data_IF_210529560215
#
_entry.id   IF_210529560215
#
_cell.length_a   1.000
_cell.length_b   1.000
_cell.length_c   1.000
_cell.angle_alpha   90.00
_cell.angle_beta   90.00
_cell.angle_gamma   90.00
#
_symmetry.space_group_name_H-M   'P 1'
#
loop_
_entity.id
_entity.type
_entity.pdbx_description
1 polymer ?
#
# COMPACT_ATOMS: atom_id res chain seq x y z
N UNK A 1 0.30 19.95 20.36
CA UNK A 1 1.13 19.83 21.34
C UNK A 1 1.15 17.89 21.33
N UNK A 2 0.23 17.12 21.16
CA UNK A 2 0.57 15.50 21.15
C UNK A 2 1.40 15.37 19.64
N UNK A 3 0.24 15.80 18.57
CA UNK A 3 0.92 15.36 17.36
C UNK A 3 2.07 15.41 16.56
N UNK A 4 2.24 16.41 17.47
CA UNK A 4 3.62 17.05 16.82
C UNK A 4 5.31 16.26 17.80
N UNK A 5 5.06 15.46 18.85
CA UNK A 5 5.60 14.60 19.60
C UNK A 5 5.47 13.31 18.55
N UNK A 6 4.63 12.80 18.28
CA UNK A 6 4.34 11.77 17.60
C UNK A 6 5.03 11.71 16.50
N UNK A 7 5.09 12.76 15.36
CA UNK A 7 5.31 13.44 14.47
C UNK A 7 7.01 13.53 14.41
N UNK A 8 7.54 14.34 15.89
CA UNK A 8 8.77 14.11 15.97
C UNK A 8 9.70 12.85 15.79
N UNK A 9 9.06 11.89 17.05
CA UNK A 9 9.60 10.87 16.70
C UNK A 9 9.30 10.06 15.45
N UNK A 10 8.72 9.70 14.76
CA UNK A 10 8.80 9.41 13.67
C UNK A 10 9.56 9.82 12.91
N UNK A 11 10.01 11.37 12.52
CA UNK A 11 11.31 11.74 11.92
C UNK A 11 12.53 11.29 12.51
N UNK A 12 12.83 11.31 13.98
CA UNK A 12 13.99 10.85 14.23
C UNK A 12 13.99 9.44 14.20
N UNK A 13 13.41 8.61 14.53
CA UNK A 13 13.36 7.33 13.86
C UNK A 13 13.10 6.59 12.63
N UNK A 14 13.18 7.56 11.62
CA UNK A 14 12.85 7.20 10.43
C UNK A 14 11.86 6.64 10.46
N UNK A 15 10.38 6.48 11.01
CA UNK A 15 9.35 5.27 10.88
C UNK A 15 9.37 4.13 11.07
N UNK A 16 10.75 3.71 12.21
CA UNK A 16 10.38 2.52 12.91
C UNK A 16 9.48 2.23 13.97
N UNK A 17 8.73 1.98 13.54
CA UNK A 17 7.55 1.42 14.62
C UNK A 17 7.91 1.01 15.71
N UNK A 18 8.76 0.39 16.33
CA UNK A 18 8.98 -0.68 17.69
C UNK A 18 9.79 0.66 18.71
N UNK A 19 11.07 1.61 17.90
CA UNK A 19 11.56 2.54 18.81
C UNK A 19 10.96 3.75 18.55
N UNK A 20 9.80 4.40 18.26
CA UNK A 20 8.86 5.08 18.10
C UNK A 20 7.67 4.95 19.65
N UNK A 21 7.10 3.72 19.32
CA UNK A 21 6.46 2.83 20.42
C UNK A 21 7.57 3.20 21.82
N UNK A 22 8.48 2.55 21.78
CA UNK A 22 9.41 2.64 22.85
C UNK A 22 9.50 4.33 23.39
N UNK A 23 9.41 5.27 22.43
CA UNK A 23 10.30 6.34 23.20
C UNK A 23 8.62 7.30 23.29
N UNK A 24 7.69 6.39 23.22
CA UNK A 24 6.25 7.06 23.40
C UNK A 24 5.85 6.56 25.03
N UNK A 25 6.59 4.71 24.91
CA UNK A 25 6.42 4.86 26.23
C UNK A 25 6.96 5.39 27.49
N UNK A 26 8.48 5.27 27.03
CA UNK A 26 9.38 6.09 27.88
C UNK A 26 8.99 7.01 27.98
N UNK A 27 8.36 8.12 27.54
CA UNK A 27 8.27 9.22 27.48
C UNK A 27 9.52 10.23 27.06
N UNK A 28 10.57 9.66 26.30
CA UNK A 28 11.83 10.28 25.74
C UNK A 28 11.58 11.80 25.97
N UNK A 29 12.80 12.48 26.06
CA UNK A 29 12.84 14.01 25.56
C UNK A 29 13.02 14.66 24.57
N UNK A 30 12.14 15.57 23.85
CA UNK A 30 12.23 16.19 22.94
C UNK A 30 13.51 17.31 23.00
N UNK A 31 14.26 16.74 21.95
CA UNK A 31 15.56 17.63 21.73
C UNK A 31 14.88 18.65 20.52
N UNK A 32 14.65 20.46 21.06
CA UNK A 32 13.87 21.44 20.38
C UNK A 32 14.77 21.69 19.21
N UNK A 33 15.76 21.77 18.98
CA UNK A 33 16.67 22.03 18.19
C UNK A 33 16.86 21.04 16.92
N UNK A 34 16.85 19.74 17.51
CA UNK A 34 16.37 18.63 16.06
C UNK A 34 14.89 18.81 16.02
N UNK A 35 13.78 19.05 16.92
CA UNK A 35 12.94 18.89 15.87
C UNK A 35 12.60 19.98 15.59
N UNK A 36 12.84 21.06 15.52
CA UNK A 36 12.91 22.50 14.57
C UNK A 36 13.51 21.95 13.51
N UNK A 37 14.87 21.34 13.11
CA UNK A 37 15.80 21.19 11.79
C UNK A 37 14.57 19.84 11.54
N UNK A 38 14.31 18.80 11.94
CA UNK A 38 13.09 18.04 11.06
C UNK A 38 12.29 18.32 10.66
N UNK A 39 11.51 18.96 11.45
CA UNK A 39 10.44 19.55 10.79
C UNK A 39 10.28 20.87 9.68
N UNK A 40 11.18 21.13 9.53
CA UNK A 40 11.74 22.31 8.19
C UNK A 40 12.52 21.20 6.72
N UNK A 41 12.67 20.14 7.28
CA UNK A 41 12.70 19.39 6.16
C UNK A 41 11.62 18.28 5.47
N UNK A 42 10.66 18.78 5.92
CA UNK A 42 9.55 17.49 6.03
C UNK A 42 8.79 18.41 4.41
N UNK A 43 9.11 17.86 3.71
CA UNK A 43 8.01 18.36 2.43
C UNK A 43 6.93 17.96 2.20
N UNK A 44 6.59 16.36 2.40
CA UNK A 44 5.18 16.27 2.54
C UNK A 44 4.06 16.33 3.63
N UNK A 45 2.75 16.60 2.93
CA UNK A 45 1.88 16.21 3.96
C UNK A 45 1.82 15.17 5.00
N UNK A 46 0.89 15.06 6.31
CA UNK A 46 1.12 14.13 7.29
C UNK A 46 -0.12 13.70 7.83
N UNK A 47 -0.43 12.52 8.01
CA UNK A 47 -1.47 13.02 9.16
C UNK A 47 -0.89 11.74 10.38
N UNK A 48 -1.09 11.78 11.54
CA UNK A 48 -1.27 11.00 12.70
C UNK A 48 -1.91 10.04 13.31
N UNK A 49 -1.72 8.94 14.32
CA UNK A 49 -2.71 8.01 14.22
C UNK A 49 -3.48 8.61 15.08
N UNK A 50 -3.88 9.94 15.74
CA UNK A 50 -4.93 11.04 16.60
C UNK A 50 -5.66 11.60 15.86
N UNK A 51 -5.11 12.20 14.55
CA UNK A 51 -5.76 12.89 13.69
C UNK A 51 -6.88 12.76 13.29
N UNK A 52 -8.12 13.54 12.51
CA UNK A 52 -9.71 13.10 12.89
C UNK A 52 -9.32 12.83 11.10
N UNK A 53 -8.28 13.00 10.56
CA UNK A 53 -7.98 12.83 8.95
C UNK A 53 -7.26 11.29 8.82
N UNK A 54 -6.76 10.86 9.97
CA UNK A 54 -6.27 9.59 9.54
C UNK A 54 -7.31 8.64 9.33
N UNK A 55 -6.81 7.74 8.14
CA UNK A 55 -7.38 6.49 7.52
C UNK A 55 -7.81 5.46 9.02
N UNK A 56 -9.36 5.78 9.11
CA UNK A 56 -9.82 4.41 10.32
C UNK A 56 -9.60 3.05 10.26
N UNK A 57 -9.32 2.53 8.81
CA UNK A 57 -9.33 1.39 8.85
C UNK A 57 -7.70 0.91 8.71
N UNK A 58 -6.80 1.75 8.87
CA UNK A 58 -5.77 1.67 9.52
C UNK A 58 -5.39 1.34 11.18
N UNK A 59 -6.33 2.21 12.01
CA UNK A 59 -5.92 2.04 13.37
C UNK A 59 -6.23 0.10 13.93
N UNK A 60 -7.12 0.00 12.86
CA UNK A 60 -7.84 -1.37 12.92
C UNK A 60 -6.66 -2.49 13.24
N UNK A 61 -5.23 -2.10 12.37
CA UNK A 61 -4.52 -3.25 11.91
C UNK A 61 -3.60 -3.47 13.37
N UNK A 62 -3.00 -4.74 13.00
CA UNK A 62 -1.66 -4.86 14.07
C UNK A 62 -0.55 -3.89 13.58
N UNK A 63 -0.15 -3.29 14.29
CA UNK A 63 0.93 -2.05 14.23
C UNK A 63 0.72 -1.00 13.42
N UNK A 64 -0.51 -0.68 13.49
CA UNK A 64 -1.11 0.87 12.88
C UNK A 64 0.20 2.14 12.99
N UNK A 65 0.17 2.63 11.58
CA UNK A 65 1.37 3.59 11.49
C UNK A 65 1.16 4.74 12.22
N UNK A 66 1.78 5.09 13.08
CA UNK A 66 2.10 6.24 14.12
C UNK A 66 1.74 7.48 12.96
N UNK A 67 2.10 7.61 12.31
CA UNK A 67 2.65 8.68 10.93
C UNK A 67 1.98 8.17 9.79
N UNK A 68 1.41 8.56 9.00
CA UNK A 68 1.40 8.93 7.66
C UNK A 68 1.69 9.77 6.42
N UNK A 69 3.06 9.58 6.01
CA UNK A 69 3.40 10.88 5.23
C UNK A 69 2.88 10.87 3.85
N UNK A 70 2.38 11.50 2.80
CA UNK A 70 1.42 11.78 2.22
C UNK A 70 2.04 12.86 0.75
N UNK A 71 1.05 12.42 0.15
CA UNK A 71 1.03 13.18 -1.57
C UNK A 71 0.02 13.37 -1.90
N UNK A 72 -0.93 13.95 -2.73
CA UNK A 72 -1.99 14.40 -3.52
C UNK A 72 -3.10 14.34 -2.61
N UNK A 73 -4.24 13.78 -2.99
CA UNK A 73 -5.23 13.63 -2.16
C UNK A 73 -5.58 12.62 -1.15
N UNK A 74 -5.36 12.87 0.39
CA UNK A 74 -5.68 11.95 1.31
C UNK A 74 -7.46 11.03 1.42
N UNK A 75 -8.37 12.32 0.80
CA UNK A 75 -9.54 11.48 0.78
C UNK A 75 -9.51 10.17 0.11
N UNK A 76 -8.98 10.20 -0.91
CA UNK A 76 -9.10 8.75 -1.74
C UNK A 76 -9.24 7.18 -0.48
N UNK A 77 -8.65 7.71 0.45
CA UNK A 77 -8.41 6.37 1.47
C UNK A 77 -10.18 6.09 2.12
N UNK A 78 -10.77 7.08 1.91
CA UNK A 78 -12.68 6.63 2.17
C UNK A 78 -13.29 6.15 0.82
N UNK A 79 -12.46 6.00 -0.54
CA UNK A 79 -13.87 5.08 -0.88
C UNK A 79 -13.74 3.71 -1.13
N UNK A 80 -14.57 3.29 -1.87
CA UNK A 80 -14.31 1.63 -1.95
C UNK A 80 -12.94 1.30 -2.49
N UNK A 81 -12.30 0.65 -1.85
CA UNK A 81 -11.09 0.87 -1.93
C UNK A 81 -10.20 -0.72 -2.04
N UNK A 82 -9.87 -1.38 -3.37
CA UNK A 82 -8.86 -2.84 -3.43
C UNK A 82 -7.93 -3.03 -3.76
N UNK A 83 -7.13 -3.93 -2.64
CA UNK A 83 -6.12 -4.24 -2.80
C UNK A 83 -5.28 -5.17 -3.98
N UNK A 84 -4.99 -4.55 -5.53
CA UNK A 84 -3.99 -5.41 -6.43
C UNK A 84 -3.00 -5.86 -6.12
N UNK A 85 -2.60 -7.23 -6.24
CA UNK A 85 -0.94 -7.46 -6.28
C UNK A 85 -1.00 -8.32 -7.04
N UNK A 86 0.46 -8.50 -7.24
CA UNK A 86 0.74 -10.01 -7.87
C UNK A 86 2.55 -9.87 -7.95
N UNK A 87 2.96 -10.97 -9.22
CA UNK A 87 4.14 -11.08 -9.41
C UNK A 87 4.97 -9.55 -10.05
N UNK A 88 6.12 -9.43 -9.73
CA UNK A 88 7.30 -8.68 -10.34
C UNK A 88 7.76 -8.43 -11.60
N UNK A 89 7.93 -9.70 -12.01
CA UNK A 89 7.71 -9.81 -13.47
C UNK A 89 6.37 -11.09 -13.81
N UNK A 90 5.50 -10.53 -14.46
CA UNK A 90 4.59 -11.49 -14.87
C UNK A 90 4.27 -11.49 -16.06
N UNK A 91 3.57 -12.71 -16.55
CA UNK A 91 3.46 -13.21 -17.84
C UNK A 91 2.79 -12.33 -18.57
N UNK A 92 2.33 -12.21 -20.11
CA UNK A 92 1.75 -11.89 -21.03
C UNK A 92 0.22 -12.02 -20.45
N UNK A 93 -0.07 -12.92 -19.85
CA UNK A 93 -1.35 -13.16 -19.28
C UNK A 93 -1.56 -12.50 -18.16
N UNK A 94 -0.87 -12.36 -17.30
CA UNK A 94 -0.57 -11.54 -16.14
C UNK A 94 -1.24 -10.08 -16.20
N UNK A 95 -0.17 -9.45 -17.47
CA UNK A 95 -0.07 -8.06 -17.74
C UNK A 95 -1.96 -7.59 -18.58
N UNK A 96 -1.91 -8.46 -19.29
CA UNK A 96 -3.54 -8.57 -19.95
C UNK A 96 -4.91 -8.36 -18.88
N UNK A 97 -4.79 -9.41 -18.12
CA UNK A 97 -5.86 -9.85 -17.20
C UNK A 97 -5.62 -8.39 -16.01
N UNK A 98 -4.66 -8.12 -16.01
CA UNK A 98 -4.49 -7.01 -15.03
C UNK A 98 -4.93 -5.63 -15.54
N UNK A 99 -4.70 -5.22 -16.54
CA UNK A 99 -4.93 -4.55 -17.18
C UNK A 99 -6.35 -4.60 -17.09
N UNK A 100 -7.32 -5.43 -17.72
CA UNK A 100 -8.76 -5.88 -18.14
C UNK A 100 -9.25 -5.19 -16.37
N UNK A 101 -8.86 -6.01 -15.80
CA UNK A 101 -9.89 -6.61 -14.64
C UNK A 101 -9.84 -4.95 -14.11
N UNK A 102 -8.47 -4.15 -13.73
CA UNK A 102 -7.95 -2.91 -12.74
C UNK A 102 -9.24 -2.06 -13.34
N UNK A 103 -9.41 -1.70 -14.91
CA UNK A 103 -10.42 -1.31 -15.91
C UNK A 103 -11.63 -1.10 -15.73
N UNK A 104 -12.03 -2.32 -15.66
CA UNK A 104 -13.40 -2.51 -15.13
C UNK A 104 -13.59 -2.53 -13.75
N UNK A 105 -12.90 -2.77 -12.41
CA UNK A 105 -12.80 -2.05 -11.32
C UNK A 105 -13.24 -0.68 -11.02
N UNK A 106 -12.22 0.05 -11.65
CA UNK A 106 -12.22 1.61 -11.47
C UNK A 106 -13.93 2.30 -12.34
N UNK A 107 -14.43 1.39 -13.33
CA UNK A 107 -15.65 1.68 -13.86
C UNK A 107 -16.94 1.20 -12.46
N UNK A 108 -16.68 0.48 -11.88
CA UNK A 108 -17.78 -0.08 -10.66
C UNK A 108 -16.71 1.09 -9.29
N UNK A 109 -16.26 2.02 -9.32
CA UNK A 109 -15.81 3.22 -8.44
C UNK A 109 -14.70 2.66 -7.65
N UNK A 110 -14.30 1.32 -7.94
CA UNK A 110 -12.98 0.98 -7.25
C UNK A 110 -11.85 1.99 -6.90
N UNK A 111 -11.23 2.15 -6.22
CA UNK A 111 -9.91 3.02 -5.74
C UNK A 111 -8.85 1.42 -5.91
N UNK A 112 -7.90 1.76 -6.92
CA UNK A 112 -6.82 0.75 -6.92
C UNK A 112 -6.01 1.24 -5.54
N UNK A 113 -5.46 0.31 -5.02
CA UNK A 113 -4.23 0.30 -3.41
C UNK A 113 -3.46 -0.41 -3.95
N UNK A 114 -2.44 -0.37 -4.15
CA UNK A 114 -0.88 -1.03 -4.46
C UNK A 114 0.59 -0.54 -3.82
N UNK A 115 1.51 -1.38 -4.41
CA UNK A 115 2.55 -1.18 -3.42
C UNK A 115 3.80 -0.26 -4.23
N UNK A 116 3.39 0.32 -5.68
CA UNK A 116 4.33 0.70 -6.52
C UNK A 116 5.94 -0.44 -6.80
N UNK A 117 5.47 -1.59 -6.88
CA UNK A 117 6.73 -2.48 -7.41
C UNK A 117 6.60 -2.64 -8.88
N UNK A 118 7.53 -3.05 -9.40
CA UNK A 118 7.68 -3.66 -10.89
C UNK A 118 6.59 -4.63 -10.93
N UNK A 119 5.97 -4.75 -12.31
CA UNK A 119 4.83 -5.91 -12.52
C UNK A 119 3.69 -5.67 -12.38
N UNK A 120 2.68 -6.30 -11.73
CA UNK A 120 1.48 -5.78 -11.43
C UNK A 120 1.14 -4.89 -10.75
N UNK A 121 1.84 -4.72 -9.47
CA UNK A 121 2.07 -3.02 -8.76
C UNK A 121 1.78 -1.58 -10.16
N UNK A 122 2.77 -1.87 -10.57
CA UNK A 122 2.93 -0.71 -11.65
C UNK A 122 2.07 -0.88 -12.48
N UNK A 123 1.26 -1.98 -13.35
CA UNK A 123 0.33 -2.10 -13.96
C UNK A 123 -0.81 -1.35 -13.13
N UNK A 124 -1.21 -1.77 -12.28
CA UNK A 124 -2.70 -1.65 -11.45
C UNK A 124 -2.82 -0.26 -11.59
N UNK A 125 -1.74 0.66 -10.81
CA UNK A 125 -1.41 1.84 -11.10
C UNK A 125 -1.88 2.51 -12.35
N UNK A 126 -0.97 2.30 -13.45
CA UNK A 126 -1.21 2.87 -14.82
C UNK A 126 -2.49 2.72 -15.33
N UNK A 127 -2.95 1.53 -15.62
CA UNK A 127 -4.42 0.40 -15.73
C UNK A 127 -5.51 1.40 -15.01
N UNK A 128 -5.81 1.82 -13.76
CA UNK A 128 -6.34 2.91 -13.15
C UNK A 128 -6.42 4.47 -13.59
N UNK A 129 -5.30 4.62 -13.57
CA UNK A 129 -4.87 5.78 -14.22
C UNK A 129 -5.38 6.00 -15.69
N UNK A 130 -5.12 5.32 -16.58
CA UNK A 130 -5.41 5.23 -18.27
C UNK A 130 -6.98 5.90 -18.25
N UNK A 131 -7.27 5.13 -17.20
CA UNK A 131 -9.20 5.06 -17.21
C UNK A 131 -9.88 6.27 -16.77
N UNK A 132 -8.69 7.16 -16.42
CA UNK A 132 -8.87 8.25 -15.05
C UNK A 132 -9.98 8.17 -13.89
N UNK A 133 -9.49 7.00 -13.22
CA UNK A 133 -9.96 6.02 -12.10
C UNK A 133 -8.54 6.90 -11.38
N UNK A 134 -9.12 6.41 -9.70
CA UNK A 134 -8.06 6.42 -8.77
C UNK A 134 -7.79 5.34 -7.81
N UNK A 135 -5.88 5.78 -7.72
CA UNK A 135 -5.31 4.84 -6.72
C UNK A 135 -4.10 5.50 -6.22
N UNK A 136 -4.06 4.57 -4.81
CA UNK A 136 -3.15 4.57 -4.10
C UNK A 136 -1.70 4.09 -3.88
N UNK A 137 -0.83 4.46 -3.56
CA UNK A 137 0.43 3.96 -3.36
C UNK A 137 0.92 3.65 -2.40
N UNK A 138 1.33 2.22 -1.60
CA UNK A 138 1.50 2.73 -0.29
C UNK A 138 3.13 2.52 -0.56
N UNK A 139 4.47 2.83 0.08
CA UNK A 139 5.91 2.74 -0.48
C UNK A 139 6.10 2.44 0.98
N UNK A 140 7.17 1.18 0.64
CA UNK A 140 8.17 0.22 1.84
C UNK A 140 9.63 1.62 1.91
N UNK A 141 9.51 2.80 1.09
CA UNK A 141 10.64 3.78 1.47
C UNK A 141 10.73 4.86 1.99
N UNK A 142 11.10 5.80 1.91
CA UNK A 142 10.97 7.09 2.44
C UNK A 142 9.91 7.78 1.28
N UNK A 143 8.96 8.59 1.84
CA UNK A 143 7.84 9.27 0.81
C UNK A 143 8.31 10.35 -0.37
N UNK A 144 9.91 10.67 -0.05
CA UNK A 144 10.86 11.07 -0.91
C UNK A 144 11.57 10.56 -2.14
N UNK A 145 11.70 9.21 -1.51
CA UNK A 145 12.45 8.29 -2.42
C UNK A 145 11.45 7.06 -3.51
N UNK A 146 11.08 7.49 -4.21
CA UNK A 146 10.90 6.20 -5.48
C UNK A 146 11.52 5.25 -5.56
N UNK A 147 11.06 4.09 -5.33
CA UNK A 147 11.44 2.68 -5.61
C UNK A 147 10.24 1.71 -5.96
N UNK A 148 10.41 1.09 -6.76
CA UNK A 148 11.83 1.09 -8.06
C UNK A 148 11.85 1.99 -8.73
N UNK A 149 13.10 2.97 -8.77
CA UNK A 149 13.27 3.99 -9.98
C UNK A 149 12.72 3.90 -11.28
N UNK A 150 12.21 2.47 -11.60
CA UNK A 150 11.81 2.62 -13.21
C UNK A 150 10.32 3.05 -13.04
N UNK A 151 10.05 3.55 -12.03
CA UNK A 151 7.98 3.55 -11.64
C UNK A 151 8.62 4.76 -11.36
N UNK A 152 9.60 5.79 -11.62
CA UNK A 152 9.42 7.40 -11.18
C UNK A 152 8.61 7.94 -11.82
N UNK A 153 8.22 8.05 -13.17
CA UNK A 153 7.22 8.34 -13.98
C UNK A 153 5.76 8.47 -13.67
N UNK A 154 5.56 7.14 -13.32
CA UNK A 154 3.72 6.52 -12.62
C UNK A 154 4.47 7.41 -11.24
N UNK A 155 5.29 7.09 -10.18
CA UNK A 155 5.26 8.03 -9.21
C UNK A 155 5.14 9.37 -8.84
N UNK A 156 5.94 10.51 -9.91
CA UNK A 156 5.66 11.91 -9.83
C UNK A 156 3.91 12.13 -10.30
N UNK A 157 3.15 11.02 -11.47
CA UNK A 157 1.87 11.22 -11.39
C UNK A 157 1.39 11.16 -10.55
N UNK A 158 1.48 10.23 -9.99
CA UNK A 158 0.30 10.13 -8.62
C UNK A 158 0.61 11.04 -7.74
N UNK A 159 1.52 11.29 -7.22
CA UNK A 159 2.01 12.95 -6.28
C UNK A 159 1.05 13.69 -6.45
N UNK A 160 1.14 14.26 -7.67
CA UNK A 160 -0.09 15.59 -8.11
C UNK A 160 -1.42 14.81 -7.98
N UNK A 161 -1.73 13.98 -8.88
CA UNK A 161 -3.23 13.46 -9.26
C UNK A 161 -3.79 12.75 -8.72
N UNK A 162 -3.57 11.73 -7.65
CA UNK A 162 -3.75 10.74 -6.88
C UNK A 162 -3.31 10.63 -5.51
N UNK A 163 -3.12 9.22 -4.95
CA UNK A 163 -2.10 8.95 -3.72
C UNK A 163 -1.38 8.44 -3.69
N UNK A 164 -0.38 8.88 -2.73
CA UNK A 164 1.16 8.46 -2.76
C UNK A 164 1.26 8.51 -0.75
N UNK A 165 1.69 7.55 0.06
CA UNK A 165 1.76 7.58 1.09
C UNK A 165 2.68 6.66 1.68
N UNK A 166 3.33 6.81 2.44
CA UNK A 166 4.56 6.32 2.87
C UNK A 166 4.67 6.33 4.94
N UNK A 167 4.65 4.81 5.68
CA UNK A 167 5.18 5.29 6.98
C UNK A 167 6.64 5.91 7.24
N UNK A 168 7.47 6.06 6.40
CA UNK A 168 8.61 6.28 6.20
C UNK A 168 8.92 8.10 5.82
N UNK A 169 9.76 8.83 6.34
CA UNK A 169 9.75 10.35 5.98
C UNK A 169 10.92 10.18 5.44
N UNK A 170 10.98 11.54 4.43
CA UNK A 170 12.16 12.22 3.73
C UNK A 170 12.33 11.34 2.61
N UNK A 171 14.10 11.14 3.15
CA UNK A 171 14.82 10.22 1.44
C UNK A 171 14.80 8.80 2.12
N UNK A 172 14.64 8.16 2.96
CA UNK A 172 14.99 6.88 3.96
C UNK A 172 15.10 5.89 2.48
N UNK A 173 16.26 5.25 2.46
CA UNK A 173 16.65 4.10 1.52
C UNK A 173 15.81 3.09 1.90
N UNK A 174 15.22 2.87 0.59
CA UNK A 174 14.54 1.31 0.67
C UNK A 174 15.34 0.28 1.31
N UNK A 175 14.70 -0.52 2.01
CA UNK A 175 15.36 -1.68 2.90
C UNK A 175 14.32 -2.93 2.66
N UNK A 176 14.89 -3.79 2.72
CA UNK A 176 14.55 -5.37 2.15
C UNK A 176 13.21 -5.47 3.10
N UNK A 177 13.63 -5.13 4.35
CA UNK A 177 12.74 -5.71 5.24
C UNK A 177 11.35 -4.67 5.71
N UNK A 178 11.66 -3.32 5.01
CA UNK A 178 10.31 -2.27 5.16
C UNK A 178 9.06 -2.60 3.81
N UNK A 179 9.24 -3.59 3.11
CA UNK A 179 8.72 -4.40 2.02
C UNK A 179 7.59 -5.13 2.44
N UNK A 180 7.60 -6.50 3.10
CA UNK A 180 7.03 -7.10 3.89
C UNK A 180 6.16 -6.13 5.30
N UNK A 181 6.62 -4.90 5.87
CA UNK A 181 6.08 -4.43 7.12
C UNK A 181 5.03 -2.72 6.04
N UNK A 182 5.59 -2.99 5.14
CA UNK A 182 4.01 -2.31 4.24
C UNK A 182 3.24 -2.86 4.04
N UNK A 183 2.83 -4.04 3.34
CA UNK A 183 2.20 -4.86 3.01
C UNK A 183 0.65 -4.60 4.06
N UNK A 184 0.91 -4.52 4.91
CA UNK A 184 -0.30 -4.37 6.06
C UNK A 184 -1.34 -2.98 5.80
N UNK A 185 -0.91 -2.41 4.87
CA UNK A 185 -1.20 -1.04 4.99
C UNK A 185 -1.68 -0.96 3.65
N UNK A 186 -1.45 -1.79 2.08
CA UNK A 186 -1.77 -2.46 1.55
C UNK A 186 -3.46 -3.07 1.73
N UNK A 187 -2.87 -4.00 2.43
CA UNK A 187 -4.34 -5.23 2.81
C UNK A 187 -5.20 -4.53 3.84
N UNK A 188 -4.64 -3.36 4.98
CA UNK A 188 -5.35 -2.51 6.20
C UNK A 188 -6.39 -1.40 5.10
N UNK A 189 -5.88 -0.65 4.31
CA UNK A 189 -6.52 0.14 3.35
C UNK A 189 -7.53 -0.41 2.39
N UNK A 190 -6.98 -1.41 1.94
CA UNK A 190 -8.52 -2.34 1.25
C UNK A 190 -9.81 -2.85 1.53
N UNK A 191 -10.87 -3.02 1.39
CA UNK A 191 -11.69 -3.77 1.44
C UNK A 191 -11.44 -5.05 1.38
N UNK A 192 -10.75 -5.50 0.47
CA UNK A 192 -10.67 -6.93 -0.42
C UNK A 192 -9.13 -6.68 -1.07
N UNK A 193 -8.47 -7.64 -1.35
CA UNK A 193 -7.53 -8.01 -2.15
C UNK A 193 -7.50 -8.56 -3.26
N UNK A 194 -7.45 -8.35 -4.67
CA UNK A 194 -7.31 -9.39 -5.86
C UNK A 194 -5.95 -9.54 -6.03
N UNK A 195 -5.78 -10.81 -6.32
CA UNK A 195 -3.96 -11.27 -6.87
C UNK A 195 -4.31 -11.79 -8.04
N UNK A 196 -3.50 -11.40 -9.05
CA UNK A 196 -3.58 -11.19 -10.59
C UNK A 196 -2.70 -12.47 -10.44
N UNK A 197 -1.52 -12.43 -10.48
CA UNK A 197 -0.51 -13.31 -10.61
C UNK A 197 0.28 -13.83 -9.51
N UNK A 198 0.51 -14.79 -9.49
CA UNK A 198 1.53 -14.93 -7.79
C UNK A 198 2.25 -16.07 -7.93
N UNK A 199 3.17 -16.50 -7.64
CA UNK A 199 4.09 -17.52 -7.15
C UNK A 199 3.56 -18.26 -5.93
N UNK A 200 3.98 -19.43 -5.47
CA UNK A 200 3.94 -19.89 -4.17
C UNK A 200 4.93 -19.58 -3.17
N UNK A 201 5.73 -18.95 -3.15
CA UNK A 201 7.31 -18.67 -2.55
C UNK A 201 7.56 -16.81 -2.87
N UNK A 202 6.48 -16.44 -3.10
CA UNK A 202 6.90 -14.73 -3.48
C UNK A 202 6.16 -13.89 -2.27
N UNK A 203 6.59 -12.37 -2.19
CA UNK A 203 5.84 -11.52 -1.02
C UNK A 203 4.61 -11.25 -1.59
N UNK A 204 4.28 -11.75 -2.46
CA UNK A 204 2.18 -11.15 -2.49
C UNK A 204 1.86 -12.57 -1.82
N UNK A 205 2.06 -13.50 -1.11
CA UNK A 205 1.77 -14.34 0.10
C UNK A 205 1.79 -13.72 1.46
N UNK A 206 2.66 -12.64 1.48
CA UNK A 206 3.01 -11.94 2.96
C UNK A 206 1.84 -11.07 3.09
N UNK A 207 1.39 -10.25 1.61
CA UNK A 207 0.26 -9.00 1.84
C UNK A 207 -0.86 -9.47 2.23
N UNK A 208 -1.27 -11.09 1.28
CA UNK A 208 -2.23 -12.39 1.90
C UNK A 208 -2.62 -12.94 2.96
N UNK A 209 -1.44 -13.01 3.65
CA UNK A 209 -1.39 -13.57 5.02
C UNK A 209 -1.93 -12.34 5.99
N UNK A 210 -1.41 -10.85 5.51
CA UNK A 210 -1.72 -9.87 6.38
C UNK A 210 -3.15 -9.25 6.37
N UNK A 211 -3.81 -9.74 5.22
CA UNK A 211 -5.02 -9.37 4.57
C UNK A 211 -6.23 -10.13 5.80
N UNK A 212 -5.72 -11.59 5.25
CA UNK A 212 -6.56 -12.39 6.44
C UNK A 212 -6.53 -12.49 7.46
N UNK A 213 -5.41 -12.06 8.26
CA UNK A 213 -5.06 -11.48 10.06
C UNK A 213 -6.26 -10.36 10.05
N UNK A 214 -6.29 -9.10 8.77
CA UNK A 214 -7.09 -8.49 9.03
C UNK A 214 -8.39 -8.66 8.27
N UNK A 215 -9.08 -10.04 8.67
CA UNK A 215 -10.51 -10.51 7.82
C UNK A 215 -10.75 -10.03 6.87
N UNK A 216 -9.98 -9.71 5.88
CA UNK A 216 -10.51 -9.45 4.32
C UNK A 216 -10.57 -10.79 3.41
N UNK A 217 -11.69 -10.52 2.68
CA UNK A 217 -11.53 -11.89 1.26
C UNK A 217 -10.23 -11.32 0.45
N UNK A 218 -10.37 -12.39 -0.21
CA UNK A 218 -8.87 -12.36 -1.45
C UNK A 218 -9.49 -13.26 -2.41
N UNK A 219 -9.00 -12.83 -3.59
CA UNK A 219 -9.99 -12.87 -4.91
C UNK A 219 -8.74 -13.51 -5.27
N UNK A 220 -8.95 -13.89 -6.43
CA UNK A 220 -7.65 -14.79 -7.25
C UNK A 220 -7.96 -15.36 -8.32
N UNK A 221 -7.60 -14.68 -9.43
CA UNK A 221 -7.33 -14.74 -11.29
C UNK A 221 -6.61 -15.98 -11.49
N UNK A 222 -7.30 -17.29 -11.96
CA UNK A 222 -7.08 -18.32 -12.07
C UNK A 222 -5.79 -18.66 -13.14
N UNK A 223 -5.20 -19.57 -13.29
CA UNK A 223 -4.28 -19.71 -14.25
C UNK A 223 -4.02 -21.12 -14.18
N UNK A 224 -2.85 -21.62 -15.69
CA UNK A 224 -2.97 -23.13 -16.86
C UNK A 224 -2.57 -23.16 -15.28
N UNK A 225 -3.20 -25.11 -15.47
CA UNK A 225 -2.35 -25.85 -14.58
C UNK A 225 -1.06 -26.34 -14.10
N UNK A 226 -0.40 -25.71 -15.60
CA UNK A 226 0.96 -26.29 -15.57
C UNK A 226 2.09 -24.77 -15.31
N UNK A 227 1.30 -23.92 -15.03
CA UNK A 227 1.87 -22.49 -14.34
C UNK A 227 2.46 -22.86 -13.37
N UNK A 228 3.08 -22.22 -12.23
CA UNK A 228 4.04 -21.78 -11.31
C UNK A 228 2.81 -20.88 -10.64
N UNK A 229 1.52 -21.08 -10.55
CA UNK A 229 0.71 -20.09 -9.26
C UNK A 229 0.62 -20.41 -8.30
N UNK A 230 0.79 -19.50 -7.59
CA UNK A 230 0.40 -19.12 -6.16
C UNK A 230 -1.36 -19.05 -6.35
N UNK A 231 -2.09 -18.11 -7.26
CA UNK A 231 -3.35 -17.99 -7.30
C UNK A 231 -3.97 -19.41 -7.61
N UNK A 232 -3.88 -20.07 -7.72
CA UNK A 232 -4.40 -21.48 -8.28
C UNK A 232 -4.70 -22.66 -6.54
N UNK A 233 -3.22 -21.77 -5.94
CA UNK A 233 -3.30 -22.36 -4.37
C UNK A 233 -4.09 -21.48 -3.08
N UNK A 234 -4.09 -20.43 -3.75
CA UNK A 234 -4.82 -19.92 -2.46
C UNK A 234 -6.40 -20.52 -2.95
N UNK A 235 -6.93 -20.27 -4.25
CA UNK A 235 -8.10 -20.95 -4.61
C UNK A 235 -8.21 -21.97 -3.71
N UNK A 236 -7.79 -23.41 -3.97
CA UNK A 236 -7.71 -24.58 -3.65
C UNK A 236 -7.83 -23.87 -1.52
N UNK A 237 -6.93 -23.22 -1.29
CA UNK A 237 -7.33 -22.80 0.18
C UNK A 237 -8.33 -21.52 0.57
N UNK A 238 -9.48 -21.84 0.04
CA UNK A 238 -10.05 -20.69 0.23
C UNK A 238 -10.46 -19.22 -0.40
N UNK A 239 -9.96 -19.03 -0.91
CA UNK A 239 -9.61 -17.20 -1.92
C UNK A 239 -10.78 -17.48 -2.99
N UNK A 240 -11.47 -16.82 -3.58
CA UNK A 240 -12.32 -16.43 -4.53
C UNK A 240 -11.83 -16.31 -5.78
N UNK A 241 -12.60 -17.62 -6.30
CA UNK A 241 -11.89 -17.27 -8.14
C UNK A 241 -12.70 -16.33 -9.06
N UNK A 242 -11.96 -15.69 -9.73
CA UNK A 242 -12.54 -14.64 -10.58
C UNK A 242 -12.30 -15.35 -11.86
N UNK A 243 -13.35 -14.71 -12.35
CA UNK A 243 -13.77 -15.16 -13.71
C UNK A 243 -14.20 -13.97 -14.45
N UNK A 244 -14.79 -13.20 -13.83
CA UNK A 244 -14.81 -11.39 -14.03
C UNK A 244 -15.62 -10.57 -12.87
N UNK A 245 -15.43 -9.63 -13.29
CA UNK A 245 -15.61 -8.61 -12.02
C UNK A 245 -16.48 -8.77 -11.17
N UNK A 246 -17.87 -9.02 -12.10
CA UNK A 246 -18.80 -9.90 -10.92
C UNK A 246 -18.63 -10.47 -9.52
N UNK A 247 -17.69 -11.22 -10.01
CA UNK A 247 -17.07 -12.11 -8.80
C UNK A 247 -17.05 -10.95 -7.53
N UNK A 248 -16.35 -9.98 -7.62
CA UNK A 248 -15.99 -8.80 -6.60
C UNK A 248 -17.18 -7.96 -6.43
N UNK A 249 -17.90 -7.35 -7.30
CA UNK A 249 -18.54 -6.43 -7.36
C UNK A 249 -19.91 -7.33 -6.87
N UNK A 250 -20.53 -8.19 -6.78
CA UNK A 250 -22.00 -9.20 -6.17
C UNK A 250 -21.48 -9.72 -4.59
N UNK A 251 -20.24 -9.87 -4.02
CA UNK A 251 -20.34 -10.72 -3.44
C UNK A 251 -19.94 -9.32 -1.56
#
# INVERSE_FOLDING_TARGET
MMEEIILYFALKYAGDFDKIYQALERKEKIDDDLKGHLFKELKSKYTTIISDDYPAALKEINCPPFVLFYYGDLNLVNTKCIGVIGMRQPSDYGIEVTKTIVSKLVLENYTIVSGMALGIDAMAHQSAMNVLGKTIAVLGSGIDNCYPLKNKTIYEIMKVNQLVISEYPGNLVPKKINFPRRNRIISGLSESILVTEANERSGTMITVGHALEQGKDIYCIPSRINDSSGCNRLIQQGAKLVMDISDIVDD
#
